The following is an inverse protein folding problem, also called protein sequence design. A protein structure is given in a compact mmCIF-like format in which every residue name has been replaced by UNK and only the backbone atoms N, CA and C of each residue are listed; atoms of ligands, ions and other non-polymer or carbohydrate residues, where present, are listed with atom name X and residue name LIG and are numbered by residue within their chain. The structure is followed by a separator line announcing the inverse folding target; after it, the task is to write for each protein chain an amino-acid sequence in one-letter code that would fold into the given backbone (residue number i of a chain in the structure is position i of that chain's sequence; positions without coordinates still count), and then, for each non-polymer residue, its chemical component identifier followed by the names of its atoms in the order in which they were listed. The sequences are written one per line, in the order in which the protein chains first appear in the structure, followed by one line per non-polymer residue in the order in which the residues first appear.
data_IF_475387331518
#
_entry.id   IF_475387331518
#
_cell.length_a   1.000
_cell.length_b   1.000
_cell.length_c   1.000
_cell.angle_alpha   90.00
_cell.angle_beta   90.00
_cell.angle_gamma   90.00
#
_symmetry.space_group_name_H-M   'P 1'
#
loop_
_entity.id
_entity.type
_entity.pdbx_description
1 polymer ?
#
# COMPACT_ATOMS: atom_id res chain seq x y z
N UNK A 1 30.63 -48.77 -1.28
CA UNK A 1 28.97 -48.53 -0.37
C UNK A 1 29.57 -47.37 -0.03
N UNK A 2 28.61 -46.24 0.28
CA UNK A 2 28.96 -44.56 0.75
C UNK A 2 28.37 -44.72 2.10
N UNK A 3 28.60 -43.89 2.94
CA UNK A 3 28.00 -43.80 3.83
C UNK A 3 28.73 -41.89 4.47
N UNK A 4 28.37 -41.01 3.64
CA UNK A 4 28.79 -39.27 3.86
C UNK A 4 28.59 -39.47 4.84
N UNK A 5 29.31 -38.96 6.34
CA UNK A 5 29.10 -38.49 7.70
C UNK A 5 28.92 -36.64 6.77
N UNK A 6 28.01 -36.37 6.87
CA UNK A 6 27.59 -34.20 6.55
C UNK A 6 26.82 -34.35 8.07
N UNK A 7 27.47 -34.01 8.93
CA UNK A 7 26.89 -33.03 9.70
C UNK A 7 26.91 -31.35 9.16
N UNK A 8 26.10 -30.92 8.59
CA UNK A 8 25.48 -29.46 7.96
C UNK A 8 24.39 -29.19 8.29
N UNK A 9 24.74 -28.08 9.29
CA UNK A 9 24.49 -26.92 10.00
C UNK A 9 22.35 -26.82 10.14
N UNK A 10 22.30 -25.87 11.27
CA UNK A 10 21.19 -24.99 11.90
C UNK A 10 19.66 -25.64 11.82
N UNK A 11 19.61 -26.37 12.78
CA UNK A 11 18.12 -24.80 12.96
C UNK A 11 17.84 -25.37 14.15
N UNK A 12 17.75 -24.23 15.67
CA UNK A 12 17.70 -23.83 16.59
C UNK A 12 17.10 -22.97 16.73
N UNK A 13 16.31 -22.30 16.05
CA UNK A 13 15.10 -21.21 15.84
C UNK A 13 13.52 -21.39 15.59
N UNK A 14 13.39 -22.57 16.06
CA UNK A 14 12.06 -23.03 15.51
C UNK A 14 11.17 -22.96 16.72
N UNK A 15 11.88 -22.37 18.02
CA UNK A 15 10.95 -22.91 19.51
C UNK A 15 10.67 -21.41 19.73
N UNK A 16 10.89 -20.45 19.38
CA UNK A 16 10.25 -18.69 20.20
C UNK A 16 9.35 -18.10 19.00
N UNK A 17 8.69 -19.01 18.14
CA UNK A 17 7.55 -18.56 17.49
C UNK A 17 6.09 -18.98 17.59
N UNK A 18 6.12 -19.64 19.40
CA UNK A 18 4.76 -20.07 19.21
C UNK A 18 4.03 -18.96 20.49
N UNK A 19 3.96 -17.56 20.31
CA UNK A 19 3.17 -16.59 20.64
C UNK A 19 1.82 -16.63 19.91
N UNK A 20 0.46 -16.63 20.51
CA UNK A 20 -0.31 -16.77 20.28
C UNK A 20 -0.84 -15.75 18.99
N UNK A 21 -0.53 -14.63 18.63
CA UNK A 21 -0.51 -14.32 17.44
C UNK A 21 -0.01 -14.48 15.91
N UNK A 22 -0.55 -15.30 15.46
CA UNK A 22 -0.77 -15.03 13.95
C UNK A 22 -1.94 -14.42 13.38
N UNK A 23 -1.30 -13.60 13.35
CA UNK A 23 -1.81 -11.80 12.54
C UNK A 23 -2.12 -12.53 11.10
N UNK A 24 -3.44 -13.25 11.12
CA UNK A 24 -4.06 -14.22 10.09
C UNK A 24 -5.14 -13.33 9.24
N UNK A 25 -3.69 -13.03 8.26
CA UNK A 25 -3.81 -11.53 6.99
C UNK A 25 -3.50 -12.27 5.35
N UNK A 26 -4.89 -13.29 5.88
CA UNK A 26 -5.17 -13.41 4.57
C UNK A 26 -6.42 -12.42 4.25
N UNK A 27 -6.19 -12.24 2.68
CA UNK A 27 -7.36 -11.09 1.64
C UNK A 27 -7.74 -9.98 2.28
N UNK A 28 -6.68 -8.81 3.26
CA UNK A 28 -6.59 -7.73 3.34
C UNK A 28 -6.82 -7.04 2.75
N UNK A 29 -7.17 -6.37 2.21
CA UNK A 29 -7.30 -4.86 0.90
C UNK A 29 -7.44 -3.79 1.26
N UNK A 30 -7.15 -3.00 0.31
CA UNK A 30 -6.99 -1.64 0.31
C UNK A 30 -7.83 -0.94 1.64
N UNK A 31 -8.97 -1.48 1.83
CA UNK A 31 -9.79 -0.83 3.10
C UNK A 31 -9.47 -1.01 4.06
N UNK A 32 -8.36 -1.77 4.44
CA UNK A 32 -8.11 -2.68 5.53
C UNK A 32 -6.99 -2.20 6.04
N UNK A 33 -6.43 -1.00 5.30
CA UNK A 33 -4.83 -0.56 5.27
C UNK A 33 -4.56 0.59 6.94
N UNK A 34 -6.08 0.99 7.45
CA UNK A 34 -5.88 1.99 8.66
C UNK A 34 -6.23 0.42 9.35
N UNK A 35 -6.20 -0.76 9.12
CA UNK A 35 -5.84 -1.52 10.75
C UNK A 35 -4.66 -2.06 10.57
N UNK A 36 -4.39 -2.18 9.11
CA UNK A 36 -2.60 -2.58 8.86
C UNK A 36 -1.77 -1.98 9.45
N UNK A 37 -2.00 -0.27 9.56
CA UNK A 37 -1.22 0.66 10.31
C UNK A 37 -1.18 0.30 11.87
N UNK A 38 -2.42 0.62 12.28
CA UNK A 38 -2.32 0.71 13.53
C UNK A 38 -1.68 -1.38 13.81
N UNK A 39 -1.71 -2.52 13.28
CA UNK A 39 -0.74 -3.27 13.71
C UNK A 39 0.52 -2.76 13.09
N UNK A 40 1.05 -2.09 12.34
CA UNK A 40 2.69 -1.94 12.38
C UNK A 40 2.84 -0.85 13.50
N UNK A 41 2.22 -0.24 13.85
CA UNK A 41 2.75 0.90 15.03
C UNK A 41 3.21 -0.12 16.21
N UNK A 42 2.11 -1.25 16.37
CA UNK A 42 2.33 -1.74 17.66
C UNK A 42 3.26 -2.97 17.45
N UNK A 43 3.83 -3.65 15.74
CA UNK A 43 5.03 -4.35 15.59
C UNK A 43 6.02 -3.58 15.26
N UNK A 44 6.38 -2.43 15.10
CA UNK A 44 7.33 -1.39 15.34
C UNK A 44 7.72 -1.06 16.89
N UNK A 45 6.94 -0.68 17.57
CA UNK A 45 7.42 -0.64 19.07
C UNK A 45 7.78 -1.97 19.26
N UNK A 46 7.30 -2.85 19.33
CA UNK A 46 7.77 -3.85 20.08
C UNK A 46 9.09 -4.04 19.67
N UNK A 47 9.49 -4.22 18.22
CA UNK A 47 10.60 -4.34 17.70
C UNK A 47 11.89 -3.02 18.33
N UNK A 48 11.19 -2.00 18.29
CA UNK A 48 12.20 -0.99 19.19
C UNK A 48 12.31 -1.28 20.56
N UNK A 49 11.38 -2.10 21.30
CA UNK A 49 11.45 -2.05 22.86
C UNK A 49 13.01 -3.20 22.82
N UNK A 50 12.42 -4.48 22.18
CA UNK A 50 13.38 -5.54 22.25
C UNK A 50 14.86 -4.69 21.83
N UNK A 51 14.94 -4.10 20.50
CA UNK A 51 16.52 -4.07 20.00
C UNK A 51 17.12 -2.78 21.12
N UNK A 52 16.39 -2.13 22.03
CA UNK A 52 16.32 -1.21 22.90
C UNK A 52 16.99 -1.69 24.04
N UNK A 53 16.47 -3.19 24.50
CA UNK A 53 16.73 -3.89 26.32
C UNK A 53 17.01 -4.82 25.65
N UNK A 54 17.84 -5.04 24.23
CA UNK A 54 18.65 -6.08 24.09
C UNK A 54 19.74 -6.08 24.69
N UNK A 55 19.81 -7.47 25.81
CA UNK A 55 21.25 -7.71 26.75
C UNK A 55 21.44 -9.22 26.88
N UNK A 56 22.48 -9.54 26.66
CA UNK A 56 22.58 -10.97 26.67
C UNK A 56 22.53 -11.98 27.86
N UNK A 57 22.30 -10.72 28.90
CA UNK A 57 22.04 -11.71 30.32
C UNK A 57 20.90 -11.47 31.00
N UNK A 58 20.16 -10.69 30.28
CA UNK A 58 18.57 -10.19 30.64
C UNK A 58 16.93 -11.25 29.45
N UNK A 59 16.31 -11.74 30.92
CA UNK A 59 15.73 -12.37 30.28
C UNK A 59 14.22 -11.51 29.34
N UNK A 60 14.13 -11.57 28.21
CA UNK A 60 13.00 -10.74 27.80
C UNK A 60 11.18 -11.75 27.74
N UNK A 61 10.59 -10.83 27.99
CA UNK A 61 9.21 -11.55 27.82
C UNK A 61 8.09 -10.28 27.78
N UNK A 62 6.95 -10.81 26.64
CA UNK A 62 5.96 -9.85 26.45
C UNK A 62 4.56 -10.32 26.54
N UNK A 63 3.81 -9.36 27.21
CA UNK A 63 2.46 -9.98 27.26
C UNK A 63 1.71 -8.93 26.22
N UNK A 64 0.46 -9.13 26.76
CA UNK A 64 -0.36 -8.34 25.68
C UNK A 64 0.16 -6.79 26.45
N UNK A 65 0.02 -6.52 27.56
CA UNK A 65 -0.30 -5.45 28.39
C UNK A 65 1.22 -4.43 28.34
N UNK A 66 2.25 -5.60 28.53
CA UNK A 66 3.13 -5.09 29.11
C UNK A 66 4.53 -5.55 28.20
N UNK A 67 5.92 -5.10 28.36
CA UNK A 67 6.97 -5.73 28.17
C UNK A 67 7.81 -6.15 29.84
N UNK A 68 8.56 -7.02 29.72
CA UNK A 68 9.18 -7.59 30.96
C UNK A 68 10.35 -7.93 30.80
N UNK A 69 11.74 -7.20 31.54
CA UNK A 69 12.76 -7.76 30.97
C UNK A 69 13.43 -7.84 32.65
N UNK A 70 13.88 -8.64 32.84
CA UNK A 70 14.42 -9.26 34.09
C UNK A 70 16.30 -9.71 34.11
N UNK A 71 16.85 -9.03 34.90
CA UNK A 71 18.06 -9.68 35.32
C UNK A 71 18.94 -9.48 36.40
N UNK A 72 19.19 -11.22 36.36
CA UNK A 72 19.81 -11.44 37.80
C UNK A 72 21.27 -10.88 38.48
N UNK A 73 21.28 -10.47 39.43
CA UNK A 73 22.66 -9.79 39.99
C UNK A 73 23.31 -10.49 40.64
N UNK A 74 24.94 -10.49 40.67
CA UNK A 74 25.77 -11.46 41.31
C UNK A 74 25.71 -12.11 42.46
N UNK A 75 24.93 -10.87 43.56
CA UNK A 75 24.76 -11.36 44.36
C UNK A 75 23.35 -11.87 45.25
N UNK A 76 23.12 -12.61 44.30
CA UNK A 76 21.22 -12.89 44.73
C UNK A 76 20.54 -12.41 44.53
N UNK A 77 20.38 -10.99 44.09
CA UNK A 77 19.37 -10.18 43.45
C UNK A 77 18.66 -9.72 42.26
N UNK A 78 17.63 -9.58 42.03
CA UNK A 78 17.12 -9.50 41.13
C UNK A 78 16.70 -7.80 40.40
N UNK A 79 16.72 -7.49 38.83
CA UNK A 79 15.91 -6.55 38.78
C UNK A 79 15.20 -7.15 37.74
N UNK A 80 14.16 -6.29 38.18
CA UNK A 80 12.47 -6.60 36.98
C UNK A 80 11.82 -5.07 36.16
N UNK A 81 12.16 -5.12 35.30
CA UNK A 81 11.69 -3.63 34.36
C UNK A 81 10.15 -4.00 33.77
N UNK A 82 9.67 -3.47 33.86
CA UNK A 82 8.07 -3.55 33.10
C UNK A 82 7.94 -1.97 32.90
N UNK A 83 7.74 -2.31 31.22
CA UNK A 83 6.90 -1.24 30.27
C UNK A 83 5.73 -1.57 29.99
N UNK A 84 5.04 -0.59 30.23
CA UNK A 84 3.45 -0.68 29.67
C UNK A 84 3.74 -0.67 27.62
N UNK A 85 2.93 -2.01 27.42
CA UNK A 85 2.53 -2.08 26.09
C UNK A 85 1.74 -0.80 24.73
N UNK A 86 1.67 -0.30 24.10
CA UNK A 86 0.72 -0.09 23.01
C UNK A 86 -0.54 -0.86 22.93
N UNK A 87 -1.42 -0.13 23.18
CA UNK A 87 -3.06 -0.70 22.85
C UNK A 87 -3.33 -1.31 21.55
N UNK A 88 -3.94 -2.25 21.19
CA UNK A 88 -5.03 -2.95 20.54
C UNK A 88 -4.50 -1.71 18.60
N UNK A 89 -5.04 -0.07 18.88
CA UNK A 89 -4.57 0.91 18.14
C UNK A 89 -3.28 0.92 17.76
N UNK A 90 -2.35 0.58 18.52
CA UNK A 90 -1.02 0.27 18.42
C UNK A 90 -0.62 2.59 18.88
N UNK A 91 -1.29 2.76 19.84
CA UNK A 91 -1.63 3.97 20.93
C UNK A 91 -1.17 3.83 22.44
N UNK A 92 -0.96 4.93 22.97
CA UNK A 92 -0.28 4.59 24.28
C UNK A 92 1.03 4.24 24.68
N UNK A 93 1.10 3.38 25.88
CA UNK A 93 2.40 2.97 26.27
C UNK A 93 3.60 3.41 26.66
N UNK A 94 4.53 3.08 27.33
CA UNK A 94 5.85 3.73 27.14
C UNK A 94 5.99 3.97 28.66
N UNK A 95 5.24 3.85 29.80
CA UNK A 95 5.05 3.96 31.11
C UNK A 95 6.26 2.94 31.65
N UNK A 96 7.62 3.25 32.13
CA UNK A 96 8.70 1.83 32.97
C UNK A 96 8.59 2.53 34.40
N UNK A 97 8.57 1.06 34.99
CA UNK A 97 8.32 0.59 36.29
C UNK A 97 9.93 -0.23 36.19
N UNK A 98 10.88 0.10 37.20
CA UNK A 98 11.96 -1.01 37.43
C UNK A 98 11.83 -1.35 38.79
N UNK A 99 11.82 -2.36 39.07
CA UNK A 99 11.70 -2.77 40.44
C UNK A 99 13.12 -3.64 40.89
N UNK A 100 13.86 -3.16 41.77
CA UNK A 100 15.20 -3.94 42.80
C UNK A 100 15.01 -4.76 43.73
N UNK A 101 15.30 -6.31 43.74
CA UNK A 101 15.05 -6.86 44.77
C UNK A 101 16.64 -7.03 45.16
N UNK A 102 17.22 -7.09 46.22
CA UNK A 102 18.13 -7.50 46.97
C UNK A 102 18.47 -7.90 47.93
N UNK A 103 19.47 -9.06 48.53
CA UNK A 103 19.41 -9.10 50.22
C UNK A 103 19.76 -7.95 51.23
N UNK A 104 19.10 -6.56 50.83
CA UNK A 104 19.20 -5.47 51.63
C UNK A 104 17.30 -4.92 51.68
N UNK A 105 16.91 -5.64 50.70
CA UNK A 105 15.35 -5.23 50.45
C UNK A 105 14.84 -5.13 49.37
N UNK A 106 13.56 -4.22 48.96
CA UNK A 106 12.66 -3.61 47.81
C UNK A 106 12.64 -2.61 47.49
N UNK A 107 13.23 -2.25 46.52
CA UNK A 107 12.51 -0.57 45.74
C UNK A 107 12.33 -1.07 44.19
N UNK A 108 11.38 -0.06 44.18
CA UNK A 108 10.91 0.57 42.75
C UNK A 108 10.88 1.95 42.28
N UNK A 109 10.96 2.01 41.36
CA UNK A 109 11.23 3.51 40.54
C UNK A 109 10.83 3.77 39.22
N UNK A 110 9.92 4.33 39.01
CA UNK A 110 8.96 4.78 38.29
C UNK A 110 9.48 6.05 37.06
N UNK A 111 10.83 6.38 37.25
CA UNK A 111 11.17 7.90 36.54
C UNK A 111 11.92 7.82 35.39
N UNK A 112 11.96 6.66 34.69
CA UNK A 112 12.33 6.39 33.29
C UNK A 112 10.21 6.44 32.59
N UNK A 113 10.63 6.77 31.29
CA UNK A 113 9.36 6.77 30.77
C UNK A 113 9.72 6.76 28.70
N UNK A 114 9.13 6.07 28.53
CA UNK A 114 9.48 5.80 26.75
C UNK A 114 8.08 6.41 26.28
N UNK A 115 7.24 7.33 26.45
CA UNK A 115 6.15 7.44 25.89
C UNK A 115 6.28 8.58 24.55
N UNK A 116 7.44 9.41 25.06
CA UNK A 116 8.15 10.54 23.73
C UNK A 116 8.34 9.43 22.93
N UNK A 117 10.00 8.54 23.36
CA UNK A 117 10.13 7.84 21.87
C UNK A 117 9.10 6.69 21.20
N UNK A 118 7.91 6.36 22.00
CA UNK A 118 6.89 5.68 21.52
C UNK A 118 6.00 6.21 20.52
N UNK A 119 6.15 7.61 20.67
CA UNK A 119 5.39 9.12 20.06
C UNK A 119 6.15 9.24 18.38
N UNK A 120 7.54 9.01 18.78
CA UNK A 120 8.13 9.26 17.81
C UNK A 120 8.60 8.14 16.88
N UNK A 121 8.03 6.77 17.14
CA UNK A 121 8.17 5.92 15.93
C UNK A 121 6.76 5.78 15.49
N UNK A 122 5.62 6.02 16.08
CA UNK A 122 4.34 6.69 15.85
C UNK A 122 4.46 7.48 14.75
N UNK A 123 4.84 8.20 14.82
CA UNK A 123 5.01 10.20 13.97
C UNK A 123 5.78 9.85 12.77
N UNK A 124 6.62 8.73 12.51
CA UNK A 124 7.63 8.48 11.74
C UNK A 124 6.77 7.40 10.72
N UNK A 125 6.10 6.61 11.42
CA UNK A 125 4.93 6.04 10.60
C UNK A 125 4.25 6.63 9.53
N UNK A 126 3.41 7.04 10.63
CA UNK A 126 2.11 8.03 9.84
C UNK A 126 3.03 8.73 8.76
N UNK A 127 3.87 9.47 9.14
CA UNK A 127 4.85 10.70 7.74
C UNK A 127 5.14 9.35 6.56
N UNK A 128 5.23 8.12 6.41
CA UNK A 128 5.67 7.54 5.53
C UNK A 128 4.49 6.84 4.90
N UNK A 129 3.45 6.76 5.79
CA UNK A 129 2.25 5.94 5.10
C UNK A 129 1.37 7.39 4.24
N UNK A 130 1.34 8.95 5.22
CA UNK A 130 0.33 9.06 4.97
C UNK A 130 -0.33 9.92 3.50
N UNK A 131 0.83 9.99 2.28
CA UNK A 131 0.68 9.77 0.67
C UNK A 131 0.61 8.53 0.39
N UNK A 132 -0.13 7.45 1.03
CA UNK A 132 -0.90 6.28 0.38
C UNK A 132 -1.94 6.05 1.40
N UNK A 133 -2.19 6.76 1.84
CA UNK A 133 -3.58 6.46 2.82
C UNK A 133 -4.81 6.71 1.91
N UNK A 134 -4.80 7.64 0.98
CA UNK A 134 -5.94 8.26 0.08
C UNK A 134 -5.93 8.27 -1.00
N UNK A 135 -5.45 7.39 -1.85
CA UNK A 135 -5.30 6.54 -2.85
C UNK A 135 -6.34 6.87 -3.82
N UNK A 136 -6.70 7.30 -5.17
CA UNK A 136 -7.94 7.13 -5.79
C UNK A 136 -8.57 5.98 -5.51
N UNK A 137 -10.25 6.20 -5.60
CA UNK A 137 -10.83 4.90 -5.92
C UNK A 137 -10.76 4.53 -7.21
N UNK A 138 -10.26 3.48 -8.69
CA UNK A 138 -9.93 2.74 -9.27
C UNK A 138 -11.40 2.43 -10.18
N UNK A 139 -12.48 2.13 -9.28
CA UNK A 139 -13.82 2.33 -9.47
C UNK A 139 -14.33 3.37 -10.49
N UNK A 140 -13.91 4.44 -9.34
CA UNK A 140 -14.44 5.75 -9.67
C UNK A 140 -14.05 6.15 -11.34
N UNK A 141 -12.51 5.65 -11.38
CA UNK A 141 -12.00 6.00 -12.63
C UNK A 141 -12.30 4.95 -13.74
N UNK A 142 -12.94 4.14 -13.57
CA UNK A 142 -13.38 2.93 -14.46
C UNK A 142 -15.19 3.38 -15.40
N UNK A 143 -15.78 3.89 -14.05
CA UNK A 143 -17.15 5.06 -14.33
C UNK A 143 -16.69 5.94 -15.44
N UNK A 144 -15.62 7.03 -15.09
CA UNK A 144 -15.29 7.55 -15.75
C UNK A 144 -14.93 7.35 -17.81
N UNK A 145 -14.36 6.18 -17.60
CA UNK A 145 -13.62 4.88 -19.07
C UNK A 145 -15.29 4.59 -19.36
N UNK A 146 -16.18 4.22 -18.79
CA UNK A 146 -17.43 3.69 -19.10
C UNK A 146 -17.67 5.00 -20.07
N UNK A 147 -17.95 6.55 -18.84
CA UNK A 147 -18.48 7.82 -20.46
C UNK A 147 -17.83 7.77 -21.59
N UNK A 148 -16.79 7.87 -21.49
CA UNK A 148 -15.92 7.85 -22.87
C UNK A 148 -15.86 6.80 -24.03
N UNK A 149 -16.47 5.97 -23.43
CA UNK A 149 -16.72 4.45 -24.03
C UNK A 149 -17.70 4.60 -24.62
N UNK A 150 -18.91 5.13 -24.01
CA UNK A 150 -19.93 5.99 -24.80
C UNK A 150 -20.01 6.82 -25.90
N UNK A 151 -19.19 7.42 -25.38
CA UNK A 151 -18.40 8.90 -26.62
C UNK A 151 -18.20 8.64 -28.25
N UNK A 152 -17.28 7.66 -27.73
CA UNK A 152 -16.20 6.88 -28.84
C UNK A 152 -17.51 6.32 -29.18
N UNK A 153 -18.60 5.77 -29.16
CA UNK A 153 -19.56 4.76 -30.08
C UNK A 153 -20.07 5.57 -30.87
N UNK A 154 -20.60 6.77 -30.21
CA UNK A 154 -21.26 7.93 -31.24
C UNK A 154 -20.78 8.39 -32.08
N UNK A 155 -19.39 9.03 -31.53
CA UNK A 155 -18.43 9.55 -32.63
C UNK A 155 -18.24 8.53 -33.81
N UNK A 156 -17.83 7.14 -33.34
CA UNK A 156 -16.44 6.19 -34.06
C UNK A 156 -17.25 6.45 -35.79
N UNK A 157 -15.76 6.81 -36.88
CA UNK A 157 -16.36 6.34 -38.17
C UNK A 157 -16.58 5.11 -38.49
N UNK A 158 -16.23 4.10 -38.34
CA UNK A 158 -16.55 2.33 -38.58
C UNK A 158 -16.71 1.72 -37.57
N UNK A 159 -17.43 0.72 -37.51
CA UNK A 159 -17.15 -0.39 -37.13
C UNK A 159 -15.57 -0.76 -36.41
N UNK A 160 -15.21 -0.43 -35.36
CA UNK A 160 -13.62 -0.87 -34.50
C UNK A 160 -13.75 -1.81 -33.45
N UNK A 161 -12.72 -2.53 -33.37
CA UNK A 161 -12.37 -3.33 -31.71
C UNK A 161 -11.44 -2.67 -30.98
N UNK A 162 -12.26 -2.00 -29.91
CA UNK A 162 -11.13 -1.23 -28.83
C UNK A 162 -11.39 -2.44 -27.43
N UNK A 163 -10.43 -2.73 -26.74
CA UNK A 163 -10.02 -3.18 -25.36
C UNK A 163 -11.00 -4.21 -25.55
N UNK A 164 -11.00 -5.42 -26.68
CA UNK A 164 -12.09 -6.72 -27.04
C UNK A 164 -13.00 -6.46 -27.00
N UNK A 165 -13.86 -5.44 -27.28
CA UNK A 165 -15.09 -5.14 -27.73
C UNK A 165 -15.21 -4.74 -29.03
N UNK A 166 -16.24 -4.85 -29.91
CA UNK A 166 -16.97 -4.67 -31.01
C UNK A 166 -17.39 -3.07 -30.40
N UNK A 167 -17.19 -1.82 -31.74
CA UNK A 167 -17.68 -0.55 -30.80
C UNK A 167 -18.63 -0.68 -32.57
N UNK A 168 -19.67 -0.44 -32.57
CA UNK A 168 -19.88 -0.22 -34.19
C UNK A 168 -20.05 1.19 -34.55
N UNK A 169 -19.95 1.65 -35.83
CA UNK A 169 -20.14 2.85 -36.46
C UNK A 169 -21.42 3.63 -35.84
N UNK A 170 -20.79 4.86 -35.23
CA UNK A 170 -21.57 6.20 -34.82
C UNK A 170 -22.05 6.72 -35.47
N UNK A 171 -23.40 6.77 -35.12
CA UNK A 171 -24.75 7.43 -35.90
C UNK A 171 -24.35 8.50 -36.70
N UNK A 172 -23.28 9.42 -35.54
CA UNK A 172 -23.29 11.09 -36.00
C UNK A 172 -22.35 10.76 -37.74
N UNK A 173 -21.19 10.18 -37.21
CA UNK A 173 -20.47 10.59 -38.50
C UNK A 173 -21.56 9.36 -39.79
N UNK A 174 -22.12 8.34 -39.61
CA UNK A 174 -23.37 8.08 -40.40
C UNK A 174 -23.88 8.77 -41.01
N UNK A 175 -24.50 9.88 -40.48
CA UNK A 175 -25.67 11.05 -40.68
C UNK A 175 -24.57 11.64 -41.23
N UNK A 176 -23.35 12.16 -40.95
CA UNK A 176 -22.82 13.44 -41.83
C UNK A 176 -22.46 12.62 -43.24
N UNK A 177 -21.96 11.15 -43.58
CA UNK A 177 -21.68 10.97 -44.48
C UNK A 177 -23.13 10.01 -45.40
N UNK A 178 -24.05 9.97 -44.85
CA UNK A 178 -25.32 10.02 -45.61
C UNK A 178 -25.48 11.37 -46.11
N UNK A 179 -25.36 12.95 -45.87
CA UNK A 179 -25.90 13.70 -45.90
C UNK A 179 -24.63 14.33 -46.93
N UNK A 180 -23.48 13.87 -46.82
CA UNK A 180 -22.40 14.36 -47.58
C UNK A 180 -22.72 13.52 -49.37
N UNK A 181 -22.83 12.40 -49.03
CA UNK A 181 -23.47 11.48 -50.34
C UNK A 181 -24.85 12.17 -50.68
N UNK A 182 -25.97 12.11 -50.31
CA UNK A 182 -27.05 12.67 -51.07
C UNK A 182 -26.87 14.06 -51.70
N UNK A 183 -25.88 15.13 -50.75
CA UNK A 183 -25.62 16.70 -51.24
C UNK A 183 -24.19 16.40 -52.68
N UNK A 184 -23.90 15.10 -52.28
CA UNK A 184 -22.67 15.08 -54.01
C UNK A 184 -23.85 15.19 -55.39
N UNK A 185 -24.63 14.30 -55.26
CA UNK A 185 -25.66 14.80 -56.66
C UNK A 185 -26.56 15.93 -57.22
N UNK A 186 -26.22 16.87 -55.68
CA UNK A 186 -26.51 17.97 -56.08
C UNK A 186 -25.60 19.23 -56.61
N UNK A 187 -25.70 19.78 -57.46
CA UNK A 187 -24.65 20.55 -58.16
C UNK A 187 -25.09 22.17 -58.14
N UNK A 188 -24.24 22.83 -58.21
CA UNK A 188 -24.19 24.52 -58.14
C UNK A 188 -23.41 25.16 -56.65
N UNK A 189 -23.66 26.58 -57.24
CA UNK A 189 -21.84 26.74 -56.72
C UNK A 189 -22.44 26.92 -55.01
N UNK A 190 -23.69 27.50 -54.65
CA UNK A 190 -24.00 27.52 -52.79
C UNK A 190 -23.83 26.16 -52.71
N UNK A 191 -24.00 24.96 -53.09
CA UNK A 191 -24.45 23.62 -52.78
C UNK A 191 -22.78 22.90 -52.48
N UNK A 192 -21.76 23.53 -53.26
CA UNK A 192 -20.06 23.62 -53.09
C UNK A 192 -19.51 24.41 -52.36
N UNK A 193 -20.41 25.48 -51.89
CA UNK A 193 -20.03 26.02 -50.31
C UNK A 193 -20.10 25.13 -49.33
N UNK A 194 -21.52 24.89 -49.40
CA UNK A 194 -22.08 24.51 -48.05
C UNK A 194 -21.22 22.73 -48.08
N UNK A 195 -20.92 21.78 -49.05
CA UNK A 195 -20.58 20.90 -48.79
C UNK A 195 -19.21 21.28 -47.98
N UNK A 196 -18.44 22.03 -48.70
CA UNK A 196 -16.87 22.41 -48.19
C UNK A 196 -16.98 23.12 -46.90
N UNK A 197 -17.70 23.96 -46.53
CA UNK A 197 -17.62 24.70 -45.74
C UNK A 197 -18.38 24.05 -44.52
N UNK A 198 -19.32 23.40 -44.88
CA UNK A 198 -20.07 22.92 -43.50
C UNK A 198 -19.94 21.15 -43.01
N UNK A 199 -20.21 20.21 -44.36
CA UNK A 199 -20.28 19.06 -44.27
C UNK A 199 -18.86 18.89 -44.03
N UNK A 200 -17.80 19.58 -44.63
CA UNK A 200 -16.31 18.34 -44.47
C UNK A 200 -15.50 18.63 -43.09
N UNK A 201 -16.14 20.62 -43.22
CA UNK A 201 -15.81 20.66 -41.64
C UNK A 201 -16.59 20.02 -39.91
N UNK A 202 -17.62 19.13 -40.14
CA UNK A 202 -18.51 18.80 -39.45
C UNK A 202 -17.73 17.67 -39.15
N UNK A 203 -17.34 16.47 -40.07
CA UNK A 203 -16.86 15.43 -40.36
C UNK A 203 -15.50 15.59 -39.80
N UNK A 204 -14.85 16.80 -40.26
CA UNK A 204 -13.38 16.88 -39.32
C UNK A 204 -13.44 17.18 -38.06
N UNK A 205 -14.82 17.68 -37.77
CA UNK A 205 -14.42 18.04 -36.04
C UNK A 205 -14.93 16.43 -35.07
N UNK A 206 -15.95 15.99 -35.68
CA UNK A 206 -16.38 15.19 -35.30
C UNK A 206 -14.92 13.58 -35.30
N UNK A 207 -14.09 13.58 -36.41
CA UNK A 207 -12.71 13.16 -36.58
C UNK A 207 -12.09 13.43 -35.17
N UNK A 208 -12.21 14.66 -35.17
CA UNK A 208 -11.01 15.06 -34.13
C UNK A 208 -11.56 15.06 -32.33
N UNK A 209 -12.58 14.74 -32.43
CA UNK A 209 -13.39 14.56 -30.96
C UNK A 209 -13.60 13.31 -30.49
N UNK A 210 -13.16 12.24 -31.50
CA UNK A 210 -13.18 10.90 -31.44
C UNK A 210 -12.21 10.12 -31.48
N UNK A 211 -11.02 10.96 -32.05
CA UNK A 211 -8.92 10.72 -31.88
C UNK A 211 -9.22 11.35 -30.09
N UNK A 212 -9.39 12.21 -29.67
CA UNK A 212 -9.12 13.37 -28.32
C UNK A 212 -9.82 12.25 -27.45
N UNK A 213 -11.15 11.71 -27.52
CA UNK A 213 -11.72 10.73 -26.34
C UNK A 213 -10.79 9.77 -26.65
N UNK A 214 -10.73 9.17 -27.65
CA UNK A 214 -10.19 7.83 -28.02
C UNK A 214 -8.45 7.97 -27.13
N UNK A 215 -8.33 8.95 -26.63
CA UNK A 215 -6.42 8.97 -26.34
C UNK A 215 -6.91 9.65 -24.58
N UNK A 216 -7.78 10.02 -24.00
CA UNK A 216 -8.70 10.09 -22.68
C UNK A 216 -9.06 9.00 -22.21
N UNK A 217 -9.72 8.33 -22.90
CA UNK A 217 -9.91 6.68 -21.72
C UNK A 217 -8.98 5.75 -22.29
N UNK A 218 -7.95 5.96 -23.19
CA UNK A 218 -6.81 5.23 -23.10
C UNK A 218 -6.03 5.41 -21.63
N UNK A 219 -5.79 6.90 -21.39
CA UNK A 219 -5.55 7.48 -20.53
C UNK A 219 -5.75 7.06 -19.42
N UNK A 220 -7.22 7.26 -19.03
CA UNK A 220 -7.94 6.55 -17.89
C UNK A 220 -8.04 4.97 -17.36
N UNK A 221 -7.84 4.42 -18.31
CA UNK A 221 -7.56 3.13 -17.97
C UNK A 221 -6.11 3.00 -17.58
N UNK A 222 -5.27 3.47 -18.36
CA UNK A 222 -3.66 3.24 -17.91
C UNK A 222 -3.87 3.62 -15.99
N UNK A 223 -4.32 4.77 -15.71
CA UNK A 223 -4.63 5.51 -14.40
C UNK A 223 -5.20 4.60 -13.22
N UNK A 224 -6.33 4.12 -13.74
CA UNK A 224 -7.30 3.04 -13.27
C UNK A 224 -6.62 1.53 -13.09
N UNK A 225 -5.46 1.24 -13.91
CA UNK A 225 -4.37 0.45 -13.57
C UNK A 225 -3.35 0.61 -12.69
N UNK A 226 -2.62 1.86 -13.17
CA UNK A 226 -1.95 2.01 -11.98
C UNK A 226 -2.36 2.24 -10.68
N UNK A 227 -3.12 2.59 -10.00
CA UNK A 227 -4.02 2.63 -8.83
C UNK A 227 -4.34 1.82 -8.41
N UNK A 228 -5.04 0.58 -8.97
CA UNK A 228 -4.87 -0.65 -8.68
C UNK A 228 -4.13 -1.49 -8.41
N UNK A 229 -2.85 -1.46 -9.03
CA UNK A 229 -1.42 -2.21 -8.56
C UNK A 229 -1.10 -1.33 -7.20
N UNK A 230 -0.83 0.07 -6.96
CA UNK A 230 -0.47 1.06 -6.26
C UNK A 230 -1.35 0.22 -5.25
N UNK A 231 -2.49 0.65 -5.04
CA UNK A 231 -3.40 0.36 -3.72
C UNK A 231 -2.78 -1.63 -2.96
N UNK A 232 -2.65 -2.28 -4.20
CA UNK A 232 -1.99 -3.67 -4.05
C UNK A 232 -0.91 -3.94 -3.07
N UNK A 233 -0.01 -2.92 -3.95
CA UNK A 233 1.38 -2.82 -3.40
C UNK A 233 1.83 -2.05 -2.58
N UNK A 234 0.86 -1.67 -1.62
CA UNK A 234 0.93 -0.79 -0.74
C UNK A 234 0.72 -1.44 0.61
N UNK A 235 -0.59 -2.09 0.66
CA UNK A 235 -1.19 -3.07 1.56
C UNK A 235 -0.13 -3.99 1.38
N UNK A 236 0.84 -5.04 0.57
CA UNK A 236 0.84 -5.87 0.82
C UNK A 236 2.83 -5.42 1.55
N UNK A 237 3.28 -4.29 0.96
CA UNK A 237 4.45 -3.64 1.53
C UNK A 237 4.01 -3.45 3.79
N UNK A 238 3.18 -2.92 3.82
CA UNK A 238 2.79 -3.12 5.10
C UNK A 238 2.82 -4.48 5.71
N UNK A 239 1.97 -5.44 4.91
CA UNK A 239 1.94 -6.46 5.80
C UNK A 239 3.52 -7.28 5.80
N UNK A 240 4.43 -7.02 4.68
CA UNK A 240 5.86 -7.75 4.73
C UNK A 240 6.56 -6.72 5.95
N UNK A 241 6.15 -5.56 6.05
CA UNK A 241 6.53 -4.80 7.26
C UNK A 241 6.45 -5.77 8.63
N UNK A 242 4.88 -5.76 8.66
CA UNK A 242 4.62 -6.10 10.03
C UNK A 242 5.32 -7.16 10.06
N UNK A 243 5.72 -8.13 9.40
CA UNK A 243 6.01 -9.84 9.28
C UNK A 243 7.52 -9.55 9.97
N UNK A 244 8.29 -8.54 9.04
CA UNK A 244 9.66 -8.54 9.54
C UNK A 244 9.83 -7.86 10.60
N UNK A 245 9.21 -7.12 11.07
CA UNK A 245 9.27 -6.88 12.41
C UNK A 245 8.95 -7.65 13.67
N UNK A 246 8.59 -8.53 12.89
CA UNK A 246 7.89 -9.57 14.06
C UNK A 246 8.85 -10.46 14.17
N UNK A 247 9.68 -11.23 13.08
CA UNK A 247 10.60 -12.16 13.03
C UNK A 247 11.70 -11.34 13.55
N UNK A 248 12.30 -10.48 13.00
CA UNK A 248 13.43 -9.72 13.48
C UNK A 248 13.79 -8.19 13.57
N UNK A 249 14.17 -8.01 15.29
CA UNK A 249 14.15 -6.33 15.12
C UNK A 249 15.41 -5.82 14.75
N UNK A 250 16.39 -6.06 13.67
CA UNK A 250 17.74 -5.99 14.06
C UNK A 250 18.12 -5.33 12.06
N UNK A 251 17.59 -5.24 11.33
CA UNK A 251 18.27 -4.68 10.36
C UNK A 251 17.08 -3.90 9.41
N UNK A 252 16.05 -3.16 9.53
CA UNK A 252 15.49 -3.07 8.78
C UNK A 252 15.22 -1.28 8.30
N UNK A 253 15.19 -0.34 9.91
CA UNK A 253 15.23 0.75 9.89
C UNK A 253 16.32 1.22 8.73
N UNK A 254 17.24 0.60 8.44
CA UNK A 254 18.34 0.95 7.45
C UNK A 254 18.36 0.52 5.60
N UNK A 255 17.06 -0.46 5.90
CA UNK A 255 16.85 -0.79 4.58
C UNK A 255 15.44 -0.70 4.21
N UNK A 256 14.89 0.29 5.00
CA UNK A 256 13.36 1.11 4.60
C UNK A 256 14.05 2.31 3.65
N UNK A 257 15.29 2.81 3.95
CA UNK A 257 15.67 3.75 2.90
C UNK A 257 15.76 3.78 1.51
N UNK A 258 16.17 1.85 1.07
CA UNK A 258 16.82 1.86 -0.40
C UNK A 258 15.62 1.18 -1.12
N UNK A 259 14.55 1.16 -0.40
CA UNK A 259 12.89 0.05 -0.77
C UNK A 259 12.10 1.34 -1.71
N UNK A 260 11.98 2.33 -1.02
CA UNK A 260 11.51 3.34 -1.90
C UNK A 260 11.77 3.87 -3.26
N UNK A 261 13.11 3.79 -3.44
CA UNK A 261 13.46 4.01 -4.89
C UNK A 261 12.22 3.38 -5.93
N UNK A 262 11.45 4.00 -6.66
CA UNK A 262 10.91 3.18 -7.77
C UNK A 262 11.78 2.83 -8.72
N UNK A 263 11.93 1.37 -9.23
CA UNK A 263 12.31 0.90 -10.01
C UNK A 263 12.31 1.89 -11.17
N UNK A 264 13.70 2.49 -12.04
CA UNK A 264 13.56 3.48 -13.26
C UNK A 264 12.82 2.81 -13.84
N UNK A 265 11.51 3.50 -14.32
CA UNK A 265 11.14 3.40 -15.96
C UNK A 265 12.11 3.53 -16.89
N UNK A 266 12.91 2.78 -16.99
CA UNK A 266 13.13 3.04 -18.64
C UNK A 266 12.56 2.34 -19.67
#
# INVERSE_FOLDING_TARGET
MASDDKNDGKSDYREWFDDPYVFNIPDATYGDLPKLVRSLKRAAIDAYVRDKKDSLTANYSRTEDEYTISVGTANGGSVTTRITRPDENGEGGGKVTTTTFTAFGYSKDTSEDMTEEFEGVRHKINSIIKPWVDLPDPKRIGEEVGECQRVISLLADKATIQSGKVVPSGTIQTKVNSIHEELVQMGGYTMEAFKSNIIENVGGIVSNLYAATTLWSATLNAEQGTFTKARESVVQTVKNSIKCLMISPMTIMASWNSSWRLPNLQ
#
